data_IF_594139567665
#
_entry.id   IF_594139567665
#
_cell.length_a   1.000
_cell.length_b   1.000
_cell.length_c   1.000
_cell.angle_alpha   90.00
_cell.angle_beta   90.00
_cell.angle_gamma   90.00
#
_symmetry.space_group_name_H-M   'P 1'
#
loop_
_entity.id
_entity.type
_entity.pdbx_description
1 polymer ?
#
# COMPACT_ATOMS: atom_id res chain seq x y z
N UNK A 1 7.81 -35.13 -5.12
CA UNK A 1 6.54 -34.58 -5.17
C UNK A 1 5.38 -33.73 -4.98
N UNK A 2 5.38 -34.12 -3.36
CA UNK A 2 4.20 -33.45 -2.40
C UNK A 2 4.87 -31.37 -2.18
N UNK A 3 5.75 -31.52 -2.63
CA UNK A 3 6.02 -30.04 -2.20
C UNK A 3 5.73 -29.17 -3.51
N UNK A 4 5.92 -29.50 -4.97
CA UNK A 4 5.54 -29.10 -6.23
C UNK A 4 4.30 -28.74 -6.04
N UNK A 5 3.21 -30.02 -5.87
CA UNK A 5 1.29 -29.63 -5.99
C UNK A 5 1.26 -28.59 -4.48
N UNK A 6 2.23 -28.30 -3.40
CA UNK A 6 1.74 -27.71 -2.50
C UNK A 6 2.05 -26.04 -3.42
N UNK A 7 3.12 -25.68 -3.99
CA UNK A 7 3.50 -24.31 -3.88
C UNK A 7 2.83 -23.96 -5.44
N UNK A 8 2.22 -25.00 -6.30
CA UNK A 8 1.23 -24.52 -7.51
C UNK A 8 0.14 -24.71 -7.15
N UNK A 9 -0.72 -25.14 -5.44
CA UNK A 9 -1.74 -24.89 -5.36
C UNK A 9 -1.66 -23.49 -4.57
N UNK A 10 -0.50 -23.07 -4.03
CA UNK A 10 -0.64 -21.90 -3.42
C UNK A 10 -0.60 -20.70 -4.57
N UNK A 11 0.29 -20.57 -5.59
CA UNK A 11 -0.14 -20.10 -6.59
C UNK A 11 -1.18 -20.19 -7.64
N UNK A 12 -1.96 -20.71 -7.75
CA UNK A 12 -3.10 -20.84 -8.48
C UNK A 12 -4.52 -20.18 -7.48
N UNK A 13 -4.18 -20.15 -5.85
CA UNK A 13 -4.58 -19.64 -5.66
C UNK A 13 -4.93 -18.29 -5.44
N UNK A 14 -3.24 -17.82 -5.26
CA UNK A 14 -2.94 -16.37 -4.97
C UNK A 14 -2.98 -15.83 -5.91
N UNK A 15 -3.04 -16.26 -7.50
CA UNK A 15 -3.63 -15.95 -8.55
C UNK A 15 -4.70 -15.65 -8.98
N UNK A 16 -5.37 -16.34 -8.60
CA UNK A 16 -7.24 -16.65 -9.05
C UNK A 16 -7.80 -15.84 -7.71
N UNK A 17 -7.05 -15.59 -6.59
CA UNK A 17 -7.86 -14.18 -5.80
C UNK A 17 -7.22 -13.11 -6.35
N UNK A 18 -6.04 -12.78 -6.86
CA UNK A 18 -5.64 -11.95 -7.98
C UNK A 18 -6.24 -11.06 -9.40
N UNK A 19 -6.42 -11.83 -9.48
CA UNK A 19 -7.78 -11.32 -10.50
C UNK A 19 -9.26 -11.34 -10.54
N UNK A 20 -9.53 -11.85 -9.45
CA UNK A 20 -11.01 -11.83 -8.68
C UNK A 20 -10.78 -10.77 -7.65
N UNK A 21 -10.03 -10.28 -7.08
CA UNK A 21 -9.87 -9.46 -6.28
C UNK A 21 -9.43 -7.95 -7.35
N UNK A 22 -8.67 -8.04 -8.39
CA UNK A 22 -8.61 -6.88 -9.13
C UNK A 22 -10.00 -6.64 -9.55
N UNK A 23 -10.53 -7.39 -10.05
CA UNK A 23 -12.21 -6.87 -10.45
C UNK A 23 -12.86 -6.21 -9.24
N UNK A 24 -12.92 -6.96 -8.12
CA UNK A 24 -13.82 -6.48 -7.14
C UNK A 24 -13.14 -5.53 -6.70
N UNK A 25 -11.56 -5.24 -6.41
CA UNK A 25 -11.62 -4.09 -6.25
C UNK A 25 -11.51 -3.24 -7.32
N UNK A 26 -11.43 -3.14 -8.46
CA UNK A 26 -12.12 -2.11 -9.06
C UNK A 26 -13.48 -1.69 -9.10
N UNK A 27 -14.16 -2.35 -8.75
CA UNK A 27 -15.69 -1.97 -8.59
C UNK A 27 -15.88 -1.58 -7.40
N UNK A 28 -15.30 -2.14 -6.03
CA UNK A 28 -14.86 -1.15 -4.79
C UNK A 28 -14.10 0.11 -4.95
N UNK A 29 -12.81 0.41 -5.34
CA UNK A 29 -12.12 1.71 -6.05
C UNK A 29 -13.53 2.67 -6.42
N UNK A 30 -14.70 2.47 -7.28
CA UNK A 30 -15.03 3.45 -7.85
C UNK A 30 -16.17 3.54 -7.06
N UNK A 31 -16.78 2.49 -6.18
CA UNK A 31 -18.13 3.08 -5.00
C UNK A 31 -17.08 3.37 -3.80
N UNK A 32 -15.94 3.50 -3.64
CA UNK A 32 -15.14 3.80 -2.59
C UNK A 32 -14.66 5.21 -2.67
N UNK A 33 -14.70 5.29 -4.13
CA UNK A 33 -13.84 6.96 -4.43
C UNK A 33 -15.05 7.30 -4.25
N UNK A 34 -16.07 7.61 -4.89
CA UNK A 34 -17.43 7.77 -4.68
C UNK A 34 -17.76 8.51 -2.98
N UNK A 35 -18.04 7.45 -2.12
CA UNK A 35 -18.86 7.53 -1.08
C UNK A 35 -17.42 8.18 -0.23
N UNK A 36 -16.22 8.25 -0.27
CA UNK A 36 -15.24 9.08 0.09
C UNK A 36 -15.40 10.68 -0.32
N UNK A 37 -15.37 10.63 -1.34
CA UNK A 37 -15.23 11.83 -1.75
C UNK A 37 -16.37 12.72 -1.82
N UNK A 38 -17.55 11.99 -1.53
CA UNK A 38 -18.37 12.86 -0.70
C UNK A 38 -18.80 13.16 0.76
N UNK A 39 -17.98 12.27 1.29
CA UNK A 39 -17.64 12.28 2.60
C UNK A 39 -16.94 13.41 3.06
N UNK A 40 -15.61 13.60 2.21
CA UNK A 40 -14.81 14.50 1.79
C UNK A 40 -15.55 15.74 1.59
N UNK A 41 -16.50 16.18 0.67
CA UNK A 41 -17.00 17.13 0.26
C UNK A 41 -18.30 17.37 1.53
N UNK A 42 -18.44 16.72 2.32
CA UNK A 42 -19.17 17.18 3.30
C UNK A 42 -19.05 17.52 4.10
N UNK A 43 -17.52 16.95 4.87
CA UNK A 43 -16.81 17.47 5.52
C UNK A 43 -16.59 18.97 5.22
N UNK A 44 -15.81 19.09 4.43
CA UNK A 44 -15.39 20.88 3.45
C UNK A 44 -16.42 21.75 4.01
N UNK A 45 -18.04 21.08 2.98
CA UNK A 45 -18.82 22.42 3.32
C UNK A 45 -19.41 22.63 4.62
N UNK A 46 -19.06 21.77 5.68
CA UNK A 46 -19.19 21.95 7.09
C UNK A 46 -17.88 23.07 7.77
N UNK A 47 -17.02 22.46 7.08
CA UNK A 47 -15.91 23.69 7.26
C UNK A 47 -15.89 24.90 7.38
N UNK A 48 -16.38 24.76 5.78
CA UNK A 48 -17.26 26.24 4.91
C UNK A 48 -17.98 27.20 5.58
N UNK A 49 -18.47 26.49 6.35
CA UNK A 49 -19.79 27.08 7.37
C UNK A 49 -19.26 27.84 8.47
N UNK A 50 -18.45 26.95 9.50
CA UNK A 50 -17.30 27.04 10.43
C UNK A 50 -17.00 28.54 10.22
N UNK A 51 -16.06 28.43 9.27
CA UNK A 51 -15.10 29.32 8.85
C UNK A 51 -16.02 30.63 8.72
N UNK A 52 -16.94 31.06 7.78
CA UNK A 52 -17.65 31.64 7.96
C UNK A 52 -18.13 32.62 9.46
N UNK A 53 -18.84 31.43 10.28
CA UNK A 53 -18.89 31.67 11.33
C UNK A 53 -18.78 32.54 12.23
N UNK A 54 -17.70 31.65 12.60
CA UNK A 54 -16.01 32.23 13.32
C UNK A 54 -15.51 33.38 12.71
N UNK A 55 -15.17 33.76 11.59
CA UNK A 55 -14.44 34.55 10.96
C UNK A 55 -15.18 36.17 10.79
N UNK A 56 -15.83 35.57 10.78
CA UNK A 56 -17.56 36.79 10.82
C UNK A 56 -18.09 37.22 12.46
N UNK A 57 -17.28 36.87 13.58
CA UNK A 57 -17.76 37.17 14.80
C UNK A 57 -17.00 38.04 15.25
N UNK A 58 -17.09 38.96 16.02
CA UNK A 58 -16.26 39.77 16.88
C UNK A 58 -16.55 39.16 18.12
N UNK A 59 -15.42 38.64 18.77
CA UNK A 59 -16.21 38.22 19.81
C UNK A 59 -15.79 39.07 21.06
N UNK A 60 -16.50 40.15 21.81
CA UNK A 60 -16.36 41.04 22.86
C UNK A 60 -15.57 40.48 23.76
N UNK A 61 -14.67 41.61 24.15
CA UNK A 61 -13.72 41.09 25.32
C UNK A 61 -12.24 40.02 25.04
N UNK A 62 -12.09 39.83 23.98
CA UNK A 62 -11.10 39.08 23.48
C UNK A 62 -9.45 39.90 23.71
N UNK A 63 -8.41 39.40 24.48
CA UNK A 63 -7.04 40.21 24.57
C UNK A 63 -6.45 40.30 23.43
N UNK A 64 -5.96 41.34 23.08
CA UNK A 64 -5.16 41.02 21.50
C UNK A 64 -4.13 39.58 20.82
N UNK A 65 -3.71 39.31 22.58
CA UNK A 65 -2.79 37.94 21.96
C UNK A 65 -4.18 36.98 21.59
N UNK A 66 -5.39 36.95 22.52
CA UNK A 66 -6.09 35.84 22.25
C UNK A 66 -6.49 35.96 20.68
N UNK A 67 -6.86 37.07 20.33
CA UNK A 67 -7.41 37.53 18.87
C UNK A 67 -6.49 37.58 17.58
N UNK A 68 -5.21 37.14 18.07
CA UNK A 68 -3.87 36.62 17.21
C UNK A 68 -4.32 35.24 17.26
N UNK A 69 -4.20 34.18 18.30
CA UNK A 69 -4.19 33.36 18.13
C UNK A 69 -5.09 32.47 17.62
N UNK A 70 -6.54 33.12 17.82
CA UNK A 70 -7.51 32.99 17.09
C UNK A 70 -7.54 33.13 15.83
N UNK A 71 -7.31 33.97 14.94
CA UNK A 71 -6.63 33.94 13.72
C UNK A 71 -5.71 33.14 13.07
N UNK A 72 -4.41 32.49 13.61
CA UNK A 72 -4.11 31.85 13.49
C UNK A 72 -4.55 30.05 13.43
N UNK A 73 -5.49 29.74 14.38
CA UNK A 73 -6.41 28.73 14.37
C UNK A 73 -7.58 28.23 13.42
N UNK A 74 -7.75 29.66 13.10
CA UNK A 74 -8.84 29.44 12.06
C UNK A 74 -7.96 29.58 10.44
N UNK A 75 -7.06 30.08 10.76
CA UNK A 75 -6.18 29.65 9.07
C UNK A 75 -5.27 28.61 9.02
N UNK A 76 -4.94 27.86 10.50
CA UNK A 76 -4.62 26.09 10.40
C UNK A 76 -6.29 25.23 10.13
N UNK A 77 -7.11 25.63 10.61
CA UNK A 77 -8.46 25.16 10.08
C UNK A 77 -8.83 25.12 9.10
N UNK A 78 -8.48 26.18 8.21
CA UNK A 78 -8.53 26.42 6.92
C UNK A 78 -7.65 25.60 5.87
N UNK A 79 -6.49 25.19 6.30
CA UNK A 79 -5.42 24.35 5.72
C UNK A 79 -5.92 23.02 6.06
N UNK A 80 -6.40 22.77 7.40
CA UNK A 80 -6.80 21.11 7.72
C UNK A 80 -7.76 20.73 6.63
N UNK A 81 -9.06 21.71 6.55
CA UNK A 81 -10.12 21.56 5.35
C UNK A 81 -9.30 21.68 3.87
N UNK A 82 -8.50 22.06 3.27
CA UNK A 82 -8.04 22.23 2.56
C UNK A 82 -7.73 20.85 2.02
N UNK A 83 -6.50 20.28 3.00
CA UNK A 83 -5.84 19.00 2.93
C UNK A 83 -6.61 18.23 2.57
N UNK A 84 -8.18 17.89 3.20
CA UNK A 84 -9.17 17.14 2.99
C UNK A 84 -8.59 15.84 3.26
N UNK A 85 -7.61 15.49 4.52
CA UNK A 85 -7.44 14.02 5.27
C UNK A 85 -8.01 13.95 5.87
N UNK A 86 -9.10 13.07 6.55
CA UNK A 86 -9.88 13.76 7.80
C UNK A 86 -9.82 11.95 8.32
N UNK A 87 -10.36 11.56 9.10
CA UNK A 87 -10.92 10.76 10.13
C UNK A 87 -11.72 10.12 9.63
N UNK A 88 -11.66 8.34 9.98
CA UNK A 88 -12.48 7.39 9.27
C UNK A 88 -13.55 6.73 10.34
N UNK A 89 -15.03 6.70 10.43
CA UNK A 89 -15.37 5.95 10.84
C UNK A 89 -15.60 4.21 10.37
N UNK A 90 -15.04 3.74 11.77
CA UNK A 90 -15.05 2.32 10.99
C UNK A 90 -15.22 1.26 12.08
N UNK A 91 -16.31 1.61 13.39
CA UNK A 91 -16.42 1.04 14.10
C UNK A 91 -18.27 1.32 14.48
N UNK A 92 -18.24 2.41 13.80
CA UNK A 92 -19.74 2.50 14.48
C UNK A 92 -20.75 2.67 13.00
N UNK A 93 -21.65 1.36 12.37
CA UNK A 93 -22.12 1.53 11.32
C UNK A 93 -23.32 2.28 10.81
N UNK A 94 -23.68 2.07 12.17
CA UNK A 94 -25.37 2.67 12.01
C UNK A 94 -25.39 4.44 12.68
N UNK A 95 -24.26 4.83 12.94
CA UNK A 95 -24.39 5.92 13.70
C UNK A 95 -23.16 7.04 13.55
N UNK A 96 -23.22 8.05 12.04
CA UNK A 96 -22.08 9.26 12.45
C UNK A 96 -21.25 9.63 14.01
N UNK A 97 -20.05 8.82 14.42
CA UNK A 97 -19.23 9.21 15.35
C UNK A 97 -17.98 9.88 15.49
N UNK A 98 -17.75 10.91 16.19
CA UNK A 98 -16.38 11.49 15.81
C UNK A 98 -15.12 10.99 16.76
N UNK A 99 -14.34 11.23 15.86
CA UNK A 99 -12.88 10.40 16.53
C UNK A 99 -12.49 11.60 16.91
N UNK A 100 -11.30 11.32 17.82
CA UNK A 100 -9.87 12.24 18.41
C UNK A 100 -9.26 12.23 17.29
N UNK A 101 -8.85 10.46 17.33
CA UNK A 101 -7.56 9.94 16.36
C UNK A 101 -8.22 8.87 16.05
N UNK A 102 -8.06 8.91 14.54
CA UNK A 102 -8.46 7.83 13.66
C UNK A 102 -7.03 6.62 14.10
N UNK A 103 -7.72 5.64 14.56
CA UNK A 103 -6.97 4.08 15.21
C UNK A 103 -6.13 3.67 14.14
N UNK A 104 -6.89 3.67 13.04
CA UNK A 104 -6.02 2.85 11.54
C UNK A 104 -4.98 3.94 11.04
N UNK A 105 -5.59 5.76 10.93
CA UNK A 105 -4.17 5.84 10.44
C UNK A 105 -3.69 7.39 10.58
N UNK A 106 -3.90 7.07 11.98
CA UNK A 106 -3.39 7.82 13.08
C UNK A 106 -4.06 9.62 12.51
N UNK A 107 -4.88 9.93 11.66
CA UNK A 107 -5.01 11.32 11.49
C UNK A 107 -6.17 12.15 12.16
N UNK A 108 -6.04 13.27 13.06
CA UNK A 108 -6.43 13.58 13.80
C UNK A 108 -7.90 14.43 13.04
N UNK A 109 -8.67 14.72 14.47
CA UNK A 109 -9.85 15.52 13.83
C UNK A 109 -9.24 17.08 13.72
N UNK A 110 -10.35 17.67 13.50
CA UNK A 110 -9.80 19.10 12.96
C UNK A 110 -9.32 19.75 14.75
N UNK A 111 -10.33 19.48 16.09
CA UNK A 111 -10.06 20.26 17.08
C UNK A 111 -8.38 19.33 17.82
N UNK A 112 -8.25 18.07 17.67
CA UNK A 112 -7.36 17.28 17.59
C UNK A 112 -5.61 17.99 16.90
N UNK A 113 -6.30 18.34 15.78
CA UNK A 113 -5.31 18.81 14.83
C UNK A 113 -4.68 20.30 15.59
N UNK A 114 -6.13 21.00 15.99
CA UNK A 114 -5.48 22.53 16.68
C UNK A 114 -5.09 23.06 17.58
N UNK A 115 -5.14 21.68 18.64
CA UNK A 115 -4.35 21.41 19.44
C UNK A 115 -3.01 20.77 19.39
N UNK A 116 -2.51 20.26 18.42
CA UNK A 116 -1.11 19.63 18.21
C UNK A 116 -0.42 20.62 17.37
N UNK A 117 -1.08 21.47 16.48
CA UNK A 117 -0.63 22.63 15.95
C UNK A 117 -0.06 23.84 16.15
N UNK A 118 -0.59 23.39 18.03
CA UNK A 118 -0.04 24.55 19.63
C UNK A 118 0.81 23.79 19.97
N UNK A 119 1.37 22.93 19.77
CA UNK A 119 2.73 22.09 20.64
C UNK A 119 1.50 21.08 22.08
N UNK A 120 0.17 20.95 21.76
CA UNK A 120 -0.56 20.19 22.66
C UNK A 120 -0.70 18.72 22.36
N UNK A 121 -0.10 18.12 21.70
CA UNK A 121 0.16 17.03 21.61
C UNK A 121 -0.12 15.70 22.65
N UNK A 122 0.41 16.41 23.91
CA UNK A 122 -0.07 15.62 25.34
C UNK A 122 -1.49 15.72 25.51
N UNK A 123 -2.62 16.82 25.13
CA UNK A 123 -3.68 16.63 25.32
C UNK A 123 -4.12 16.18 24.36
N UNK A 124 -4.07 16.20 22.97
CA UNK A 124 -4.37 15.29 21.95
C UNK A 124 -4.47 13.65 22.71
N UNK A 125 -3.16 12.74 23.03
CA UNK A 125 -3.23 11.49 23.50
C UNK A 125 -3.71 11.22 24.55
N UNK A 126 -3.52 12.19 25.52
CA UNK A 126 -4.98 11.91 26.54
C UNK A 126 -6.13 11.75 26.79
N UNK A 127 -6.91 13.00 26.02
CA UNK A 127 -7.94 12.54 25.70
C UNK A 127 -8.29 11.15 24.44
N UNK A 128 -7.73 11.21 23.44
CA UNK A 128 -7.52 10.24 22.57
C UNK A 128 -7.52 8.60 23.23
N UNK A 129 -6.65 8.15 24.60
CA UNK A 129 -6.37 7.83 25.38
C UNK A 129 -7.43 6.93 26.46
N UNK A 130 -8.57 8.20 26.63
CA UNK A 130 -9.27 8.18 27.76
C UNK A 130 -10.84 7.72 26.96
N UNK A 131 -10.76 8.66 25.95
CA UNK A 131 -12.00 8.53 25.48
C UNK A 131 -11.79 9.26 24.23
N UNK A 132 -11.87 8.30 23.18
CA UNK A 132 -11.53 8.88 22.11
C UNK A 132 -12.46 9.03 20.79
N UNK A 133 -13.97 8.73 21.54
CA UNK A 133 -14.97 9.41 20.64
C UNK A 133 -16.19 10.26 21.72
N UNK A 134 -15.26 11.10 22.39
CA UNK A 134 -15.95 12.10 23.28
C UNK A 134 -15.76 13.01 22.49
N UNK A 135 -17.28 13.92 22.44
CA UNK A 135 -17.53 14.90 21.91
C UNK A 135 -16.51 16.50 22.67
N UNK A 136 -16.44 17.25 21.72
CA UNK A 136 -15.71 18.44 22.81
C UNK A 136 -16.81 19.39 23.80
N UNK A 137 -17.95 19.58 23.32
CA UNK A 137 -18.69 20.10 24.22
C UNK A 137 -19.04 19.32 25.91
N UNK A 138 -18.23 17.87 25.49
CA UNK A 138 -18.18 17.59 27.29
C UNK A 138 -17.15 16.96 27.98
N UNK A 139 -16.29 17.75 27.60
CA UNK A 139 -14.61 18.82 27.68
C UNK A 139 -14.99 19.79 28.71
N UNK A 140 -16.05 20.60 28.79
CA UNK A 140 -16.18 21.58 29.95
C UNK A 140 -15.43 21.42 31.30
N UNK A 141 -15.28 20.02 32.06
CA UNK A 141 -14.48 20.03 33.25
C UNK A 141 -13.04 19.49 33.13
N UNK A 142 -12.57 19.45 31.40
CA UNK A 142 -11.12 19.35 31.27
C UNK A 142 -10.12 20.87 31.58
N UNK A 143 -9.85 21.12 32.63
CA UNK A 143 -9.20 22.27 33.12
C UNK A 143 -7.85 22.56 31.63
N UNK A 144 -7.10 22.03 31.23
CA UNK A 144 -6.40 22.18 30.22
C UNK A 144 -6.80 21.61 28.59
N UNK A 145 -8.03 21.68 28.80
CA UNK A 145 -9.16 22.19 27.01
C UNK A 145 -9.49 23.12 27.32
N UNK A 146 -10.12 23.31 28.55
CA UNK A 146 -10.22 24.84 28.58
C UNK A 146 -9.56 25.65 28.89
N UNK A 147 -8.27 25.71 29.90
CA UNK A 147 -7.59 26.63 29.54
C UNK A 147 -7.13 27.14 27.85
N UNK A 148 -6.48 25.84 26.94
CA UNK A 148 -6.17 26.24 26.06
C UNK A 148 -7.14 26.72 25.02
N UNK A 149 -8.75 26.33 25.12
CA UNK A 149 -9.15 27.09 24.57
C UNK A 149 -9.35 28.70 24.75
N UNK A 150 -9.19 29.02 26.00
CA UNK A 150 -9.56 30.29 26.79
C UNK A 150 -7.89 31.28 26.14
N UNK A 151 -6.63 30.54 26.21
CA UNK A 151 -5.85 30.99 25.61
C UNK A 151 -5.74 31.50 24.20
N UNK A 152 -6.23 30.31 23.03
CA UNK A 152 -6.59 30.79 21.69
C UNK A 152 -8.15 31.70 21.16
N UNK A 153 -8.41 31.98 22.45
CA UNK A 153 -10.09 32.46 22.42
C UNK A 153 -10.48 32.20 21.21
N UNK A 154 -11.34 30.83 21.53
CA UNK A 154 -12.09 29.95 20.74
C UNK A 154 -12.88 29.15 22.34
N UNK A 155 -14.19 29.73 21.99
CA UNK A 155 -15.02 28.81 23.33
C UNK A 155 -15.30 27.73 23.04
N UNK A 156 -15.88 26.84 24.55
CA UNK A 156 -16.24 25.66 23.74
C UNK A 156 -17.49 25.14 23.20
N UNK A 157 -17.99 25.93 22.83
CA UNK A 157 -19.28 25.73 22.13
C UNK A 157 -18.98 25.88 20.31
N UNK A 158 -17.48 26.85 20.27
CA UNK A 158 -17.45 27.14 19.26
C UNK A 158 -16.21 25.61 18.66
N UNK A 159 -15.62 25.22 19.56
CA UNK A 159 -15.02 24.11 19.38
C UNK A 159 -15.80 22.99 19.45
N UNK A 160 -16.97 22.80 19.83
CA UNK A 160 -17.89 21.65 19.82
C UNK A 160 -18.34 21.82 17.67
N UNK A 161 -18.24 23.26 17.94
CA UNK A 161 -19.16 23.63 16.58
C UNK A 161 -18.02 23.49 15.34
N UNK A 162 -16.81 22.97 15.73
CA UNK A 162 -15.65 23.27 14.83
C UNK A 162 -15.87 21.27 14.70
N UNK A 163 -15.92 20.60 15.75
CA UNK A 163 -15.74 19.27 15.45
C UNK A 163 -17.41 18.46 14.83
N UNK A 164 -16.67 17.38 13.91
CA UNK A 164 -17.18 16.53 12.97
C UNK A 164 -17.43 15.18 13.38
N UNK A 165 -18.69 14.56 13.67
CA UNK A 165 -19.00 13.32 13.23
C UNK A 165 -18.59 12.81 11.78
N UNK A 166 -17.65 11.17 11.70
CA UNK A 166 -18.00 10.75 10.57
C UNK A 166 -18.50 9.79 10.14
N UNK A 167 -19.36 9.62 8.72
CA UNK A 167 -20.08 8.75 8.61
C UNK A 167 -19.25 6.96 8.23
N UNK A 168 -19.72 6.37 8.78
CA UNK A 168 -19.30 4.98 8.47
C UNK A 168 -18.92 4.54 7.09
N UNK A 169 -17.51 4.03 7.80
CA UNK A 169 -16.82 3.74 5.61
C UNK A 169 -17.64 2.60 5.50
N UNK A 170 -17.87 2.10 4.37
CA UNK A 170 -18.77 1.01 3.87
C UNK A 170 -17.76 -0.04 3.64
N UNK A 171 -18.75 -1.13 3.93
CA UNK A 171 -17.77 -2.66 3.95
C UNK A 171 -16.72 -2.88 2.56
N UNK A 172 -16.99 -2.44 1.75
CA UNK A 172 -16.29 -2.05 0.34
C UNK A 172 -15.14 -1.26 0.50
N UNK A 173 -15.28 0.16 0.79
CA UNK A 173 -14.27 1.15 1.13
C UNK A 173 -13.19 0.46 2.45
N UNK A 174 -14.11 -0.41 3.67
CA UNK A 174 -13.19 -0.96 4.39
C UNK A 174 -11.83 -1.83 3.90
N UNK A 175 -12.64 -2.90 2.45
CA UNK A 175 -12.52 -3.64 2.58
C UNK A 175 -10.42 -3.29 1.44
N UNK A 176 -10.67 -1.93 0.51
CA UNK A 176 -10.02 -0.85 -0.15
C UNK A 176 -8.90 -0.57 1.04
N UNK A 177 -9.43 0.17 1.63
CA UNK A 177 -8.32 0.75 2.56
C UNK A 177 -7.62 -0.58 3.68
N UNK A 178 -7.87 -1.65 4.37
CA UNK A 178 -7.22 -2.88 4.60
C UNK A 178 -6.43 -3.87 3.21
N UNK A 179 -6.60 -3.58 2.21
CA UNK A 179 -5.66 -4.20 1.60
C UNK A 179 -4.51 -3.54 0.93
N UNK A 180 -4.96 -1.81 0.98
CA UNK A 180 -3.55 -1.27 0.58
C UNK A 180 -3.11 -1.29 2.39
N UNK A 181 -3.29 -1.13 3.70
CA UNK A 181 -2.33 -0.88 4.44
C UNK A 181 -1.83 -1.84 5.01
N UNK A 182 -2.34 -3.55 4.55
CA UNK A 182 -1.55 -4.88 4.89
C UNK A 182 -1.34 -5.30 3.65
N UNK A 183 -2.18 -5.68 2.47
CA UNK A 183 -1.71 -5.88 1.59
C UNK A 183 -0.50 -5.44 0.44
N UNK A 184 -0.09 -3.94 0.45
CA UNK A 184 0.93 -3.32 -0.08
C UNK A 184 2.50 -3.79 0.70
N UNK A 185 2.43 -3.99 2.15
CA UNK A 185 3.36 -4.34 2.84
C UNK A 185 3.77 -5.77 3.29
N UNK A 186 2.56 -6.62 2.57
CA UNK A 186 2.92 -8.02 2.87
C UNK A 186 3.63 -8.27 0.73
N UNK A 187 2.82 -7.59 0.03
CA UNK A 187 3.25 -8.14 -1.42
C UNK A 187 4.74 -7.40 -1.61
N UNK A 188 4.92 -6.32 -0.86
CA UNK A 188 6.33 -5.61 -1.07
C UNK A 188 7.56 -6.42 -0.31
N UNK A 189 7.16 -6.89 1.03
CA UNK A 189 7.74 -7.62 1.59
C UNK A 189 8.15 -9.11 1.16
N UNK A 190 7.19 -9.62 0.78
CA UNK A 190 7.58 -10.81 -0.50
C UNK A 190 8.58 -10.40 -1.46
N UNK A 191 8.48 -9.43 -2.29
CA UNK A 191 8.64 -8.90 -3.54
C UNK A 191 10.42 -8.77 -3.12
N UNK A 192 10.60 -7.79 -2.07
CA UNK A 192 12.14 -7.29 -1.48
C UNK A 192 12.37 -8.90 -1.08
N UNK A 193 11.84 -9.76 -0.20
CA UNK A 193 12.74 -10.91 -0.10
C UNK A 193 12.84 -11.77 -1.57
N UNK A 194 11.75 -12.24 -2.29
CA UNK A 194 12.20 -12.54 -3.82
C UNK A 194 13.43 -12.16 -4.22
N UNK A 195 13.55 -10.97 -4.54
CA UNK A 195 14.23 -10.08 -5.56
C UNK A 195 15.91 -10.27 -4.37
N UNK A 196 15.82 -10.64 -3.74
CA UNK A 196 17.43 -10.39 -3.08
C UNK A 196 17.66 -12.45 -2.94
N UNK A 197 16.86 -13.17 -2.68
CA UNK A 197 16.87 -14.35 -3.25
C UNK A 197 17.52 -15.06 -4.26
N UNK A 198 16.70 -14.00 -5.46
CA UNK A 198 17.20 -13.94 -7.00
C UNK A 198 18.44 -13.69 -7.23
N UNK A 199 18.70 -12.66 -6.71
CA UNK A 199 19.98 -11.57 -6.69
C UNK A 199 20.83 -12.12 -5.85
N UNK A 200 21.07 -13.17 -4.65
CA UNK A 200 22.01 -14.02 -4.15
C UNK A 200 21.66 -15.28 -4.36
N UNK A 201 20.93 -15.92 -3.73
CA UNK A 201 21.06 -17.28 -3.53
C UNK A 201 20.74 -17.90 -4.74
N UNK A 202 20.05 -17.14 -5.94
CA UNK A 202 19.34 -18.69 -6.77
C UNK A 202 20.22 -17.38 -8.10
N UNK A 203 21.60 -17.21 -7.79
CA UNK A 203 22.65 -16.34 -9.23
C UNK A 203 22.06 -17.15 -10.21
N UNK A 204 22.54 -18.60 -9.90
CA UNK A 204 22.89 -19.52 -10.91
C UNK A 204 21.08 -20.32 -11.44
N UNK A 205 20.65 -19.43 -10.99
CA UNK A 205 18.80 -20.48 -11.67
C UNK A 205 18.89 -21.47 -10.65
N UNK A 206 19.36 -22.50 -9.90
CA UNK A 206 18.62 -23.50 -9.72
C UNK A 206 17.36 -24.07 -9.43
N UNK A 207 16.91 -22.90 -8.43
CA UNK A 207 15.55 -22.83 -7.69
C UNK A 207 14.01 -22.19 -8.80
N UNK A 208 13.99 -22.67 -9.99
CA UNK A 208 12.39 -22.39 -10.96
C UNK A 208 11.68 -21.43 -10.15
N UNK A 209 11.22 -22.46 -8.70
CA UNK A 209 10.30 -21.86 -7.69
C UNK A 209 10.32 -20.72 -7.57
N UNK A 210 12.05 -19.96 -6.65
CA UNK A 210 11.99 -18.69 -6.71
C UNK A 210 11.75 -17.69 -7.77
N UNK A 211 12.10 -18.28 -8.84
CA UNK A 211 12.18 -17.61 -10.08
C UNK A 211 10.87 -16.66 -10.56
N UNK A 212 10.20 -18.36 -10.60
CA UNK A 212 8.51 -18.19 -11.20
C UNK A 212 8.09 -17.18 -9.91
N UNK A 213 8.15 -17.30 -8.49
CA UNK A 213 7.45 -16.61 -7.58
C UNK A 213 8.00 -14.95 -7.91
N UNK A 214 9.48 -14.43 -7.68
CA UNK A 214 9.59 -13.66 -7.83
C UNK A 214 9.09 -12.66 -9.22
N UNK A 215 8.69 -13.72 -10.62
CA UNK A 215 7.94 -13.12 -11.40
C UNK A 215 6.81 -12.39 -11.33
N UNK A 216 6.34 -13.57 -10.51
CA UNK A 216 4.46 -12.70 -10.38
C UNK A 216 4.46 -11.99 -8.93
N UNK A 217 5.38 -11.91 -8.32
CA UNK A 217 5.19 -10.57 -7.02
C UNK A 217 5.65 -9.68 -8.04
N UNK A 218 6.94 -9.76 -8.62
CA UNK A 218 7.20 -8.29 -9.65
C UNK A 218 6.33 -8.15 -10.35
N UNK A 219 5.56 -8.57 -11.29
CA UNK A 219 4.41 -8.43 -12.28
C UNK A 219 3.23 -7.51 -11.46
N UNK A 220 2.87 -8.21 -10.61
CA UNK A 220 1.68 -7.77 -9.73
C UNK A 220 2.37 -6.40 -8.52
N UNK A 221 3.55 -6.03 -8.03
CA UNK A 221 3.46 -4.76 -7.87
C UNK A 221 3.82 -4.15 -8.90
N UNK A 222 4.01 -4.07 -9.85
CA UNK A 222 4.22 -3.22 -11.32
C UNK A 222 2.69 -2.92 -11.54
N UNK A 223 2.00 -3.76 -11.73
CA UNK A 223 0.11 -3.59 -11.94
C UNK A 223 -0.50 -3.35 -10.92
N UNK A 224 0.08 -3.10 -10.05
CA UNK A 224 -0.61 -2.04 -8.61
C UNK A 224 -0.28 -0.31 -8.45
N UNK A 225 1.68 -0.10 -9.11
CA UNK A 225 1.58 0.48 -9.37
C UNK A 225 0.98 1.32 -10.24
N UNK A 226 0.84 1.09 -11.72
CA UNK A 226 0.15 1.21 -12.34
C UNK A 226 -1.30 2.08 -12.19
N UNK A 227 -1.80 1.25 -11.45
CA UNK A 227 -3.30 1.38 -11.10
C UNK A 227 -2.93 2.67 -10.52
N UNK A 228 -2.02 2.67 -9.19
CA UNK A 228 -1.79 3.97 -8.05
C UNK A 228 -1.85 5.23 -9.29
N UNK A 229 -1.11 4.59 -10.23
CA UNK A 229 -0.79 6.30 -11.04
C UNK A 229 -1.91 7.06 -11.55
N UNK A 230 -3.34 5.80 -12.33
CA UNK A 230 -4.59 6.51 -12.50
C UNK A 230 -5.53 6.83 -11.38
N UNK A 231 -5.42 6.83 -9.86
CA UNK A 231 -6.28 6.56 -8.97
C UNK A 231 -6.78 8.09 -8.59
N UNK A 232 -6.08 9.30 -9.51
CA UNK A 232 -6.12 10.45 -9.47
C UNK A 232 -5.62 11.23 -7.48
N UNK A 233 -4.94 10.23 -6.67
CA UNK A 233 -4.07 10.58 -5.59
C UNK A 233 -3.46 11.77 -5.54
N UNK A 234 -3.36 12.46 -4.79
CA UNK A 234 -2.59 13.65 -4.74
C UNK A 234 -1.19 13.18 -5.29
N UNK A 235 -0.73 12.36 -4.87
CA UNK A 235 0.95 11.61 -5.06
C UNK A 235 0.75 10.80 -5.75
N UNK A 236 -0.26 10.23 -6.06
CA UNK A 236 -0.56 8.92 -7.12
C UNK A 236 1.04 8.41 -8.12
N UNK A 237 0.64 9.42 -8.55
CA UNK A 237 1.65 9.64 -9.69
C UNK A 237 2.82 9.73 -9.61
N UNK A 238 3.69 9.95 -8.47
CA UNK A 238 4.79 9.85 -7.74
C UNK A 238 5.12 8.06 -7.00
N UNK A 239 4.05 8.22 -6.26
CA UNK A 239 4.13 6.93 -5.67
C UNK A 239 3.98 5.60 -6.35
N UNK A 240 3.06 5.34 -7.21
CA UNK A 240 2.41 4.65 -8.25
C UNK A 240 3.85 4.10 -9.04
N UNK A 241 4.42 5.37 -9.35
CA UNK A 241 5.86 5.33 -10.41
C UNK A 241 7.19 4.55 -9.36
N UNK A 242 7.27 4.79 -8.46
CA UNK A 242 8.52 4.40 -7.54
C UNK A 242 7.60 2.55 -7.53
N UNK A 243 6.25 2.37 -6.90
CA UNK A 243 5.82 1.04 -6.72
C UNK A 243 6.20 0.06 -8.83
N UNK A 244 5.63 0.79 -9.71
CA UNK A 244 6.52 0.44 -10.49
C UNK A 244 7.38 0.08 -10.98
N UNK A 245 8.26 0.64 -10.75
CA UNK A 245 10.19 0.48 -11.08
C UNK A 245 10.00 -0.56 -10.14
N UNK A 246 9.94 -0.76 -9.14
CA UNK A 246 10.29 -1.46 -8.24
C UNK A 246 9.68 -3.31 -8.60
N UNK A 247 8.67 -3.34 -9.25
CA UNK A 247 7.87 -4.41 -9.56
C UNK A 247 8.52 -4.85 -10.80
N UNK A 248 8.92 -4.17 -11.59
CA UNK A 248 9.20 -4.44 -13.10
C UNK A 248 10.98 -4.86 -12.84
N UNK A 249 12.00 -4.14 -12.09
CA UNK A 249 13.38 -4.40 -11.42
C UNK A 249 12.49 -6.04 -11.39
N UNK A 250 12.37 -6.73 -10.19
CA UNK A 250 12.14 -7.54 -9.91
C UNK A 250 11.82 -8.57 -11.40
N UNK A 251 10.55 -8.00 -11.50
CA UNK A 251 10.55 -8.72 -12.88
C UNK A 251 11.50 -9.33 -13.94
N UNK A 252 12.02 -8.10 -13.68
CA UNK A 252 13.58 -8.58 -14.89
C UNK A 252 14.67 -9.34 -14.01
N UNK A 253 14.89 -9.08 -13.26
CA UNK A 253 15.90 -10.31 -12.16
C UNK A 253 15.19 -11.49 -12.22
N UNK A 254 13.92 -12.01 -11.97
CA UNK A 254 13.51 -13.05 -12.54
C UNK A 254 13.47 -13.73 -14.05
N UNK A 255 13.56 -12.38 -14.55
CA UNK A 255 13.56 -13.36 -16.65
C UNK A 255 14.96 -13.92 -16.74
N UNK A 256 15.82 -13.02 -15.75
CA UNK A 256 17.15 -13.30 -16.58
C UNK A 256 17.58 -14.47 -15.70
N UNK A 257 17.08 -14.49 -14.57
CA UNK A 257 17.56 -16.14 -13.78
C UNK A 257 16.67 -17.35 -14.41
N UNK A 258 15.90 -17.01 -14.81
CA UNK A 258 14.87 -18.46 -15.99
C UNK A 258 15.82 -18.46 -17.07
N UNK A 259 16.56 -17.10 -17.82
CA UNK A 259 17.50 -17.08 -18.81
C UNK A 259 18.44 -18.24 -18.76
N UNK A 260 19.28 -17.71 -17.87
CA UNK A 260 20.29 -18.68 -17.23
C UNK A 260 20.54 -20.12 -17.43
N UNK A 261 19.28 -20.54 -16.65
CA UNK A 261 18.66 -22.05 -15.99
C UNK A 261 19.04 -22.26 -17.36
N UNK A 262 18.31 -21.73 -18.51
CA UNK A 262 17.82 -22.54 -19.94
C UNK A 262 18.88 -22.67 -20.76
N UNK A 263 19.97 -21.82 -20.57
CA UNK A 263 21.64 -21.50 -21.36
C UNK A 263 22.29 -22.52 -20.88
N UNK A 264 22.51 -22.62 -19.31
CA UNK A 264 23.17 -24.16 -18.43
C UNK A 264 22.67 -25.26 -18.78
N UNK A 265 21.09 -25.55 -18.92
CA UNK A 265 20.59 -26.76 -19.47
C UNK A 265 20.92 -27.12 -21.17
N UNK A 266 20.61 -26.05 -21.32
CA UNK A 266 21.33 -26.58 -22.83
C UNK A 266 22.64 -26.53 -23.05
N UNK A 267 23.78 -26.22 -22.33
CA UNK A 267 24.83 -26.63 -22.44
C UNK A 267 25.43 -28.18 -21.77
N UNK A 268 24.87 -28.29 -20.89
CA UNK A 268 24.79 -29.49 -19.90
C UNK A 268 24.52 -30.86 -21.20
N UNK A 269 23.44 -30.58 -21.52
CA UNK A 269 22.92 -31.52 -22.62
C UNK A 269 23.81 -31.55 -23.78
N UNK A 270 24.44 -30.35 -24.22
CA UNK A 270 25.52 -30.70 -25.16
C UNK A 270 26.84 -31.45 -24.61
N UNK A 271 27.74 -31.23 -23.44
CA UNK A 271 28.67 -31.43 -22.80
C UNK A 271 28.09 -33.06 -23.02
N UNK A 272 26.97 -33.43 -22.09
CA UNK A 272 26.77 -35.07 -22.13
C UNK A 272 26.34 -35.58 -23.16
N UNK A 273 26.20 -35.17 -24.29
CA UNK A 273 25.64 -35.57 -25.75
C UNK A 273 27.21 -35.48 -26.69
N UNK A 274 28.37 -34.82 -26.23
CA UNK A 274 29.62 -35.03 -26.62
C UNK A 274 30.65 -35.69 -25.79
N UNK A 275 30.67 -36.33 -24.66
CA UNK A 275 31.33 -37.13 -23.68
C UNK A 275 29.83 -38.06 -23.92
N UNK A 276 29.06 -38.96 -24.47
CA UNK A 276 27.94 -39.95 -24.80
C UNK A 276 29.01 -40.46 -25.53
N UNK A 277 28.71 -41.87 -25.77
CA UNK A 277 29.54 -43.21 -26.62
C UNK A 277 29.30 -42.72 -27.94
N UNK A 278 30.92 -42.54 -28.54
CA UNK A 278 30.62 -42.25 -29.72
C UNK A 278 30.44 -43.03 -30.85
N UNK A 279 29.26 -43.07 -31.41
CA UNK A 279 29.27 -44.57 -32.27
C UNK A 279 29.84 -44.08 -33.77
N UNK A 280 30.68 -44.82 -34.12
CA UNK A 280 30.93 -44.24 -35.58
C UNK A 280 31.27 -45.34 -36.59
N UNK A 281 30.73 -45.25 -37.62
CA UNK A 281 30.36 -46.58 -38.91
C UNK A 281 31.18 -45.95 -39.71
N UNK A 282 32.72 -46.46 -39.58
CA UNK A 282 33.44 -45.95 -40.34
C UNK A 282 33.85 -47.33 -42.18
N UNK A 283 33.61 -46.51 -43.28
CA UNK A 283 33.48 -47.60 -44.15
C UNK A 283 35.00 -48.47 -44.53
N UNK A 284 34.50 -49.59 -44.52
CA UNK A 284 36.13 -50.40 -44.77
C UNK A 284 36.15 -51.16 -46.22
N UNK A 285 37.21 -51.26 -46.76
CA UNK A 285 37.01 -52.05 -48.09
C UNK A 285 38.49 -53.53 -47.70
N UNK A 286 37.71 -54.59 -47.32
CA UNK A 286 38.64 -55.78 -47.73
C UNK A 286 39.66 -55.91 -48.31
N UNK A 287 40.46 -56.99 -48.09
CA UNK A 287 41.70 -56.91 -49.28
C UNK A 287 41.23 -57.32 -50.50
N UNK A 288 40.10 -57.87 -50.84
CA UNK A 288 39.15 -58.26 -52.04
C UNK A 288 38.61 -56.93 -52.61
N UNK A 289 39.11 -55.97 -52.13
CA UNK A 289 38.16 -54.60 -53.02
C UNK A 289 36.38 -54.69 -52.75
N UNK A 290 35.99 -55.54 -51.25
CA UNK A 290 34.70 -55.21 -50.98
C UNK A 290 34.63 -54.39 -49.88
N UNK A 291 33.38 -53.48 -50.58
CA UNK A 291 33.10 -52.59 -49.01
C UNK A 291 32.14 -52.86 -48.15
N UNK A 292 32.65 -52.80 -47.19
CA UNK A 292 32.36 -53.08 -45.51
C UNK A 292 31.77 -51.77 -45.05
N UNK A 293 31.22 -51.91 -43.55
CA UNK A 293 31.04 -50.87 -42.41
C UNK A 293 31.48 -51.76 -41.13
N UNK A 294 32.22 -50.65 -40.59
CA UNK A 294 32.55 -51.48 -39.19
C UNK A 294 32.04 -50.16 -37.98
N UNK A 295 31.66 -50.89 -36.92
CA UNK A 295 31.00 -50.41 -35.81
C UNK A 295 32.04 -50.17 -34.91
N UNK A 296 32.17 -48.76 -34.60
CA UNK A 296 33.46 -48.36 -33.52
C UNK A 296 32.52 -47.43 -32.93
N UNK A 297 33.06 -48.30 -31.07
CA UNK A 297 32.15 -47.48 -30.22
C UNK A 297 33.38 -47.44 -28.95
N UNK A 298 33.55 -45.51 -29.27
CA UNK A 298 34.75 -44.95 -28.27
C UNK A 298 33.92 -44.88 -26.94
N UNK A 299 34.57 -44.83 -26.01
CA UNK A 299 34.31 -45.21 -24.74
C UNK A 299 35.02 -43.84 -24.52
N UNK A 300 34.49 -42.64 -23.41
CA UNK A 300 35.59 -41.65 -23.11
C UNK A 300 35.55 -42.10 -21.68
N UNK A 301 36.82 -42.16 -21.18
CA UNK A 301 37.16 -42.29 -19.43
C UNK A 301 37.66 -41.15 -19.09
#
# INVERSE_FOLDING_TARGET
MPLIRLIAFVTLTLAGTGIAATTTVRRAEGATTGGEAAEVARVRRHFDSVLVELGGRAEPGLRVQQQAARYALLATLQAYRDRGVFPHNYDFPDAPTPYFVDRRTGTLCAVAHLLESTGRRDIVDRVARADNNVRVSELSSDSEVVGWLDANGITLAEAARIQVPYNTVSAPEQAGIIAVVVGVPVVMGTMLGTNIWNATGNRDGHSLAGSVLGLVTGGLTAAAGAAVMTSGARDGMRAGSIITAFGGAGTALALNTIRRRAVLASSKARTEEQVGPQTSLLPTVDERGRAGAQFAVRLAF
#
